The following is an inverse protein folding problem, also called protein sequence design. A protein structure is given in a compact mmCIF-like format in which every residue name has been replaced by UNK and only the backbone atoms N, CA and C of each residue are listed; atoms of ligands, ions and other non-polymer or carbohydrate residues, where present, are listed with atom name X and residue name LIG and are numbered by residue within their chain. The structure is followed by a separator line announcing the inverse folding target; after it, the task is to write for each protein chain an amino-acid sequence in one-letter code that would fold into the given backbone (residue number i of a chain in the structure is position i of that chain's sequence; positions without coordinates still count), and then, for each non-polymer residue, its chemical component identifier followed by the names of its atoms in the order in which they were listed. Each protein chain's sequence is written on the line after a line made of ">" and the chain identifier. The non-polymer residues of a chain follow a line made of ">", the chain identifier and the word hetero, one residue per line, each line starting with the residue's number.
data_IF_003279094407
#
_entry.id   IF_003279094407
#
_cell.length_a   1.000
_cell.length_b   1.000
_cell.length_c   1.000
_cell.angle_alpha   90.00
_cell.angle_beta   90.00
_cell.angle_gamma   90.00
#
_symmetry.space_group_name_H-M   'P 1'
#
loop_
_entity.id
_entity.type
_entity.pdbx_description
1 polymer ?
#
# COMPACT_ATOMS: atom_id res chain seq x y z
N UNK A 1 -1.35 -24.71 -8.06
CA UNK A 1 -1.10 -24.34 -9.29
C UNK A 1 -2.00 -24.41 -10.48
N UNK A 2 -3.05 -23.63 -11.33
CA UNK A 2 -3.82 -24.04 -12.39
C UNK A 2 -2.96 -23.34 -13.55
N UNK A 3 -2.62 -23.99 -14.65
CA UNK A 3 -2.22 -23.54 -15.80
C UNK A 3 -3.13 -23.72 -17.59
N UNK A 4 -3.14 -22.52 -18.60
CA UNK A 4 -3.75 -23.05 -19.43
C UNK A 4 -3.45 -22.33 -20.32
N UNK A 5 -3.23 -23.09 -21.48
CA UNK A 5 -2.60 -22.68 -23.03
C UNK A 5 -3.20 -22.47 -23.77
N UNK A 6 -3.33 -21.90 -24.65
CA UNK A 6 -4.04 -21.79 -26.05
C UNK A 6 -3.26 -21.11 -26.94
N UNK A 7 -3.05 -21.80 -28.26
CA UNK A 7 -2.30 -21.61 -28.89
C UNK A 7 -3.37 -20.89 -30.24
N UNK A 8 -3.59 -19.86 -30.89
CA UNK A 8 -4.62 -18.98 -32.02
C UNK A 8 -3.39 -17.95 -33.06
N UNK A 9 -3.56 -18.11 -33.87
CA UNK A 9 -2.59 -16.96 -34.83
C UNK A 9 -1.28 -16.69 -34.38
N UNK A 10 -0.72 -18.01 -34.62
CA UNK A 10 0.69 -18.09 -34.19
C UNK A 10 1.09 -17.33 -32.67
N UNK A 11 0.47 -17.11 -32.02
CA UNK A 11 0.54 -16.64 -30.51
C UNK A 11 0.40 -17.40 -29.55
N UNK A 12 1.03 -17.66 -28.35
CA UNK A 12 0.24 -18.65 -27.50
C UNK A 12 -0.15 -17.55 -26.03
N UNK A 13 -1.91 -17.90 -26.06
CA UNK A 13 -2.43 -17.05 -24.52
C UNK A 13 -1.71 -18.42 -23.50
N UNK A 14 -1.59 -17.56 -22.47
CA UNK A 14 -0.77 -18.48 -21.52
C UNK A 14 -1.75 -17.63 -20.01
N UNK A 15 -2.80 -18.39 -19.38
CA UNK A 15 -3.09 -17.76 -18.29
C UNK A 15 -2.81 -19.08 -16.92
N UNK A 16 -2.94 -18.12 -15.91
CA UNK A 16 -2.63 -19.48 -14.40
C UNK A 16 -3.44 -18.47 -13.31
N UNK A 17 -3.06 -19.61 -12.34
CA UNK A 17 -3.80 -19.06 -10.91
C UNK A 17 -2.60 -19.52 -9.77
N UNK A 18 -2.07 -18.87 -8.87
CA UNK A 18 -1.55 -19.83 -8.25
C UNK A 18 -1.76 -19.30 -6.83
N UNK A 19 -1.94 -19.81 -6.25
CA UNK A 19 -2.43 -19.59 -4.57
C UNK A 19 -1.33 -19.90 -3.29
N UNK A 20 -0.97 -19.26 -2.71
CA UNK A 20 -0.19 -18.99 -2.04
C UNK A 20 -0.83 -18.70 -0.17
N UNK A 21 -0.79 -20.18 1.01
CA UNK A 21 -1.19 -19.93 2.19
C UNK A 21 0.07 -19.60 3.18
N UNK A 22 -0.33 -18.66 4.13
CA UNK A 22 0.53 -18.46 5.20
C UNK A 22 1.99 -18.38 5.28
N UNK A 23 2.40 -17.33 3.61
CA UNK A 23 3.57 -17.51 3.70
C UNK A 23 4.48 -16.84 4.53
N UNK A 24 5.71 -16.65 5.23
CA UNK A 24 6.19 -15.97 5.94
C UNK A 24 7.57 -15.55 5.58
N UNK A 25 8.30 -14.22 5.53
CA UNK A 25 9.33 -13.62 5.16
C UNK A 25 9.72 -12.99 6.18
N UNK A 26 10.95 -13.09 6.56
CA UNK A 26 11.78 -12.37 6.85
C UNK A 26 12.63 -11.38 6.94
N UNK A 27 13.89 -10.31 7.25
CA UNK A 27 14.33 -9.67 6.76
C UNK A 27 15.18 -9.86 5.44
N UNK A 28 15.91 -10.61 5.56
CA UNK A 28 16.84 -11.32 4.73
C UNK A 28 16.30 -12.18 3.48
N UNK A 29 14.99 -12.83 3.79
CA UNK A 29 14.36 -13.19 2.79
C UNK A 29 13.65 -12.46 2.32
N UNK A 30 13.16 -11.38 2.46
CA UNK A 30 12.53 -10.12 1.88
C UNK A 30 13.62 -9.26 1.12
N UNK A 31 15.00 -9.18 1.53
CA UNK A 31 15.71 -8.15 0.91
C UNK A 31 16.47 -8.96 -0.41
N UNK A 32 16.12 -10.43 0.19
CA UNK A 32 16.60 -11.19 -1.92
C UNK A 32 15.67 -11.18 -2.37
N UNK A 33 14.64 -10.96 -2.48
CA UNK A 33 13.17 -11.45 -3.27
C UNK A 33 13.12 -9.53 -3.53
N UNK A 34 12.81 -8.34 -3.09
CA UNK A 34 12.96 -6.78 -2.98
C UNK A 34 14.21 -6.13 -3.74
N UNK A 35 13.96 -5.75 -5.32
CA UNK A 35 14.98 -4.95 -5.20
C UNK A 35 15.01 -3.53 -4.57
N UNK A 36 16.28 -2.76 -4.51
CA UNK A 36 16.54 -1.64 -3.76
C UNK A 36 15.29 -0.39 -3.68
N UNK A 37 14.60 -0.48 -4.64
CA UNK A 37 13.66 0.49 -4.77
C UNK A 37 12.67 0.71 -4.01
N UNK A 38 12.24 -0.35 -2.94
CA UNK A 38 11.59 -0.86 -1.96
C UNK A 38 12.42 -0.71 -0.52
N UNK A 39 13.97 -0.35 -0.61
CA UNK A 39 14.36 -0.58 0.71
C UNK A 39 14.29 0.81 1.17
N UNK A 40 13.83 1.78 1.13
CA UNK A 40 13.53 2.95 1.81
C UNK A 40 12.37 2.95 2.73
N UNK A 41 11.94 1.24 3.33
CA UNK A 41 11.13 0.78 4.41
C UNK A 41 12.13 -0.43 4.93
N UNK A 42 12.32 -0.23 6.12
CA UNK A 42 12.85 -1.38 6.90
C UNK A 42 11.92 -2.07 7.54
N UNK A 43 11.75 -3.38 6.33
CA UNK A 43 10.71 -4.50 6.24
C UNK A 43 11.68 -5.68 7.13
N UNK A 44 10.44 -5.71 8.35
CA UNK A 44 10.85 -6.68 9.29
C UNK A 44 10.76 -8.02 9.34
N UNK A 45 9.31 -8.54 9.07
CA UNK A 45 8.58 -9.46 8.68
C UNK A 45 6.92 -9.27 7.75
N UNK A 46 7.00 -10.06 7.34
CA UNK A 46 5.69 -10.10 6.37
C UNK A 46 5.37 -11.40 6.67
N UNK A 47 4.20 -11.54 7.12
CA UNK A 47 3.01 -12.58 6.84
C UNK A 47 1.51 -12.57 5.86
N UNK A 48 1.43 -13.23 4.73
CA UNK A 48 0.17 -13.20 4.17
C UNK A 48 -0.09 -14.40 3.23
N UNK A 49 -1.18 -14.00 2.65
CA UNK A 49 -1.66 -15.71 2.10
C UNK A 49 -1.92 -14.78 0.49
N UNK A 50 -1.88 -15.12 -0.55
CA UNK A 50 -2.57 -14.63 -1.60
C UNK A 50 -2.91 -15.59 -2.95
N UNK A 51 -4.13 -15.12 -3.29
CA UNK A 51 -4.35 -15.62 -4.94
C UNK A 51 -3.58 -15.07 -5.92
N UNK A 52 -3.55 -15.39 -7.06
CA UNK A 52 -2.63 -14.56 -7.92
C UNK A 52 -2.99 -15.25 -9.29
N UNK A 53 -3.86 -14.31 -9.75
CA UNK A 53 -4.35 -14.61 -11.41
C UNK A 53 -3.74 -13.65 -12.48
N UNK A 54 -2.87 -14.34 -13.16
CA UNK A 54 -1.89 -13.94 -14.74
C UNK A 54 -2.32 -14.40 -15.77
N UNK A 55 -2.08 -13.64 -16.65
CA UNK A 55 -2.34 -13.89 -18.48
C UNK A 55 -1.45 -13.17 -19.19
N UNK A 56 -0.49 -13.85 -19.88
CA UNK A 56 0.28 -13.13 -20.87
C UNK A 56 0.17 -13.88 -22.21
N UNK A 57 0.73 -12.97 -23.36
CA UNK A 57 0.61 -13.62 -24.72
C UNK A 57 2.19 -14.06 -25.53
N UNK A 58 2.71 -14.80 -25.45
CA UNK A 58 3.68 -15.16 -26.34
C UNK A 58 3.70 -15.44 -28.18
N UNK A 59 4.71 -14.28 -28.67
CA UNK A 59 4.58 -14.11 -30.08
C UNK A 59 5.33 -15.35 -31.06
N UNK A 60 5.56 -16.04 -31.92
CA UNK A 60 6.21 -17.09 -32.52
C UNK A 60 8.09 -16.08 -32.55
N UNK A 61 8.20 -14.73 -31.69
CA UNK A 61 9.66 -14.77 -31.87
C UNK A 61 9.78 -14.97 -30.28
N UNK A 62 9.30 -15.74 -29.33
CA UNK A 62 9.35 -15.65 -28.16
C UNK A 62 9.36 -14.60 -27.00
N UNK A 63 8.42 -13.64 -27.77
CA UNK A 63 8.62 -12.11 -27.00
C UNK A 63 6.83 -12.49 -25.93
N UNK A 64 7.13 -11.34 -24.98
CA UNK A 64 5.90 -11.75 -24.04
C UNK A 64 5.00 -10.48 -24.33
N UNK A 65 3.85 -10.07 -24.41
CA UNK A 65 2.72 -9.37 -24.64
C UNK A 65 1.64 -9.04 -23.74
N UNK A 66 0.92 -8.36 -23.40
CA UNK A 66 -0.43 -7.92 -22.79
C UNK A 66 -0.21 -9.03 -21.45
N UNK A 67 0.77 -8.47 -20.87
CA UNK A 67 1.05 -8.76 -19.50
C UNK A 67 -0.36 -8.82 -18.27
N UNK A 68 -0.93 -9.02 -18.01
CA UNK A 68 -1.71 -9.00 -16.91
C UNK A 68 -1.71 -9.77 -15.74
N UNK A 69 -1.83 -8.89 -14.17
CA UNK A 69 -1.46 -9.50 -13.06
C UNK A 69 -2.64 -9.13 -11.97
N UNK A 70 -3.66 -10.05 -11.59
CA UNK A 70 -4.81 -9.30 -10.66
C UNK A 70 -4.25 -10.49 -9.10
N UNK A 71 -3.80 -9.49 -8.20
CA UNK A 71 -3.61 -10.42 -6.61
C UNK A 71 -4.22 -9.79 -5.79
N UNK A 72 -4.99 -10.54 -5.32
CA UNK A 72 -5.48 -10.65 -3.86
C UNK A 72 -4.80 -11.02 -2.78
N UNK A 73 -4.70 -10.34 -1.31
CA UNK A 73 -3.89 -10.55 -0.78
C UNK A 73 -4.37 -9.70 0.42
N UNK A 74 -4.57 -11.37 1.78
CA UNK A 74 -4.77 -11.39 2.87
C UNK A 74 -3.41 -11.07 3.39
N UNK A 75 -2.88 -9.83 4.22
CA UNK A 75 -1.83 -9.82 4.79
C UNK A 75 -2.42 -9.47 6.45
N UNK A 76 -1.69 -10.77 7.24
CA UNK A 76 -1.50 -11.17 8.36
C UNK A 76 -0.95 -9.82 9.33
N UNK A 77 0.27 -10.25 9.09
CA UNK A 77 0.87 -8.98 9.33
C UNK A 77 2.36 -8.61 8.57
N UNK A 78 2.93 -6.89 8.89
CA UNK A 78 3.57 -6.39 8.52
C UNK A 78 4.31 -5.17 9.25
N UNK A 79 5.56 -5.96 9.19
CA UNK A 79 5.97 -5.29 10.68
C UNK A 79 7.59 -4.20 9.51
N UNK A 80 7.74 -3.15 9.83
CA UNK A 80 8.76 -1.93 9.60
C UNK A 80 9.02 -0.92 10.68
N UNK A 81 10.17 -0.35 10.38
CA UNK A 81 11.18 0.37 11.47
C UNK A 81 10.68 1.74 10.86
N UNK A 82 10.10 2.29 11.28
CA UNK A 82 9.66 3.81 11.22
C UNK A 82 10.93 4.52 11.17
N UNK A 83 11.52 5.77 10.13
CA UNK A 83 12.74 6.17 10.44
C UNK A 83 12.58 7.58 10.20
N UNK A 84 10.74 7.99 10.19
CA UNK A 84 10.49 9.45 10.21
C UNK A 84 10.22 9.76 11.51
N UNK A 85 10.68 10.88 11.77
CA UNK A 85 10.53 12.20 13.13
C UNK A 85 8.93 12.63 12.92
N UNK A 86 7.73 11.24 13.36
CA UNK A 86 6.52 12.06 13.13
C UNK A 86 5.80 12.38 14.74
N UNK A 87 6.78 12.61 15.53
CA UNK A 87 6.17 12.58 16.69
C UNK A 87 5.21 13.80 17.18
N UNK A 88 5.65 14.87 16.34
CA UNK A 88 5.00 16.41 16.74
C UNK A 88 3.49 16.29 16.03
N UNK A 89 3.09 15.08 15.20
CA UNK A 89 1.93 14.52 15.15
C UNK A 89 1.06 13.30 15.34
N UNK A 90 1.91 12.54 15.48
CA UNK A 90 1.55 11.30 16.35
C UNK A 90 2.41 11.10 18.00
N UNK A 91 2.17 11.84 19.21
CA UNK A 91 3.34 12.22 19.58
C UNK A 91 3.43 10.86 20.59
N UNK A 92 2.73 9.62 20.19
CA UNK A 92 3.41 8.48 20.60
C UNK A 92 3.49 7.31 19.63
N UNK A 93 4.08 7.56 18.69
CA UNK A 93 4.70 7.12 17.42
C UNK A 93 5.35 5.69 18.18
N UNK A 94 5.57 4.85 17.51
CA UNK A 94 6.29 3.65 17.59
C UNK A 94 7.70 3.59 16.61
N UNK A 95 8.64 3.16 17.18
CA UNK A 95 9.70 2.78 16.24
C UNK A 95 9.26 1.36 15.23
N UNK A 96 8.58 1.13 15.96
CA UNK A 96 8.03 -0.18 14.80
C UNK A 96 6.44 -0.33 14.68
N UNK A 97 6.30 -0.01 13.60
CA UNK A 97 4.99 -0.02 12.81
C UNK A 97 4.57 -0.83 12.56
N UNK A 98 3.09 -1.43 12.82
CA UNK A 98 2.90 -3.02 12.50
C UNK A 98 1.46 -2.97 11.51
N UNK A 99 1.30 -3.26 10.57
CA UNK A 99 0.07 -3.50 9.64
C UNK A 99 -0.33 -4.86 9.66
N UNK A 100 -1.59 -5.21 10.59
CA UNK A 100 -2.40 -6.08 10.69
C UNK A 100 -3.68 -6.26 9.64
N UNK A 101 -4.00 -7.78 9.31
CA UNK A 101 -5.41 -7.67 8.59
C UNK A 101 -5.50 -7.15 7.75
N UNK A 102 -4.53 -6.85 6.74
CA UNK A 102 -4.87 -5.47 5.63
C UNK A 102 -5.09 -7.08 4.57
N UNK A 103 -6.38 -6.25 3.60
CA UNK A 103 -7.37 -6.89 2.51
C UNK A 103 -6.38 -6.12 1.41
N UNK A 104 -5.65 -6.63 0.64
CA UNK A 104 -5.39 -5.91 -0.93
C UNK A 104 -5.23 -6.59 -1.73
N UNK A 105 -5.77 -5.72 -2.89
CA UNK A 105 -5.86 -5.98 -4.03
C UNK A 105 -5.14 -5.30 -4.97
N UNK A 106 -3.83 -6.16 -5.57
CA UNK A 106 -3.09 -5.31 -6.86
C UNK A 106 -3.45 -5.66 -8.11
N UNK A 107 -3.36 -4.89 -9.34
CA UNK A 107 -3.65 -5.25 -10.67
C UNK A 107 -2.24 -3.89 -11.43
N UNK A 108 -2.03 -5.11 -11.95
CA UNK A 108 -0.85 -4.60 -13.12
C UNK A 108 -1.74 -5.19 -14.74
N UNK A 109 -1.44 -3.80 -15.50
CA UNK A 109 -2.33 -4.50 -16.61
C UNK A 109 -1.70 -2.89 -17.86
N UNK A 110 -0.71 -3.16 -18.69
CA UNK A 110 -0.31 -2.56 -19.99
C UNK A 110 0.74 -1.21 -19.17
N UNK A 111 1.76 -1.63 -18.46
CA UNK A 111 2.46 -1.04 -17.47
C UNK A 111 1.74 -0.05 -16.41
N UNK A 112 0.77 0.00 -16.32
CA UNK A 112 -0.25 0.57 -15.10
C UNK A 112 -0.22 -0.35 -13.87
N UNK A 113 0.10 -0.21 -12.71
CA UNK A 113 -0.26 -0.65 -11.70
C UNK A 113 -1.10 0.39 -10.61
N UNK A 114 -2.18 -1.03 -10.13
CA UNK A 114 -3.04 -0.50 -9.09
C UNK A 114 -3.11 -1.40 -8.06
N UNK A 115 -2.95 -0.44 -6.82
CA UNK A 115 -2.91 -1.10 -5.29
C UNK A 115 -3.87 -0.60 -4.50
N UNK A 116 -4.83 -1.33 -4.05
CA UNK A 116 -5.70 -1.00 -3.25
C UNK A 116 -5.56 -1.93 -2.19
N UNK A 117 -5.70 -0.80 -0.53
CA UNK A 117 -5.71 -1.84 0.75
C UNK A 117 -6.59 -1.55 1.50
N UNK A 118 -6.85 -1.90 2.55
CA UNK A 118 -7.76 -1.59 4.31
C UNK A 118 -7.35 -2.53 5.07
N UNK A 119 -7.08 -2.06 5.88
CA UNK A 119 -6.92 -2.81 7.62
C UNK A 119 -6.38 -2.27 8.41
N UNK A 120 -6.06 -2.62 9.59
CA UNK A 120 -5.45 -2.14 10.69
C UNK A 120 -3.98 -1.44 10.74
N UNK A 121 -3.84 -0.74 11.37
CA UNK A 121 -2.25 -0.07 11.23
C UNK A 121 -2.45 -0.06 13.47
N UNK A 122 -1.15 -0.20 13.76
CA UNK A 122 -0.58 -0.33 15.25
C UNK A 122 0.47 0.66 14.96
N UNK A 123 0.37 2.31 14.66
CA UNK A 123 1.26 3.26 14.91
C UNK A 123 1.54 3.89 16.15
N UNK A 124 1.07 3.65 17.20
CA UNK A 124 1.06 4.24 18.34
C UNK A 124 0.97 3.31 19.62
N UNK A 125 -0.15 3.78 20.58
CA UNK A 125 -0.44 2.82 21.45
C UNK A 125 -2.09 1.61 21.45
N UNK A 126 -2.57 2.35 20.77
CA UNK A 126 -3.83 1.62 19.82
C UNK A 126 -3.69 1.48 18.64
N UNK A 127 -4.86 0.63 18.08
CA UNK A 127 -4.92 0.31 16.98
C UNK A 127 -5.86 1.12 16.08
N UNK A 128 -5.48 1.55 14.72
CA UNK A 128 -6.31 2.53 14.05
C UNK A 128 -6.63 1.87 13.19
N UNK A 129 -7.25 2.67 11.99
CA UNK A 129 -8.13 2.05 10.89
C UNK A 129 -7.05 2.52 9.41
N UNK A 130 -6.60 1.78 8.35
CA UNK A 130 -6.12 2.79 7.21
C UNK A 130 -6.98 2.44 6.05
N UNK A 131 -7.11 2.87 5.15
CA UNK A 131 -7.76 2.47 3.62
C UNK A 131 -6.42 3.27 2.68
N UNK A 132 -6.14 2.64 1.79
CA UNK A 132 -5.20 3.03 0.39
C UNK A 132 -5.48 3.00 -0.58
N UNK A 133 -4.56 4.05 -1.44
CA UNK A 133 -5.30 3.12 -2.91
C UNK A 133 -3.70 4.16 -3.84
N UNK A 134 -3.00 3.59 -4.18
CA UNK A 134 -1.75 3.25 -4.74
C UNK A 134 -1.62 3.06 -6.65
N UNK A 135 -1.62 4.25 -7.15
CA UNK A 135 -1.85 4.58 -8.98
C UNK A 135 -0.67 4.60 -9.30
N UNK A 136 0.25 4.16 -10.23
CA UNK A 136 1.23 4.12 -11.11
C UNK A 136 1.15 3.92 -12.23
N UNK A 137 1.30 4.51 -13.36
CA UNK A 137 1.11 5.14 -14.89
C UNK A 137 2.38 5.43 -15.33
N UNK A 138 3.33 4.66 -15.90
CA UNK A 138 4.34 5.79 -16.67
C UNK A 138 5.24 6.55 -15.74
N UNK A 139 4.61 7.81 -15.90
CA UNK A 139 5.51 8.73 -14.75
C UNK A 139 4.18 9.54 -13.78
N UNK A 140 3.26 8.98 -13.52
CA UNK A 140 2.58 9.10 -12.92
C UNK A 140 2.50 8.37 -11.73
N UNK A 141 2.56 8.77 -9.89
CA UNK A 141 2.24 8.29 -9.21
C UNK A 141 1.21 9.12 -8.32
N UNK A 142 0.29 8.20 -7.96
CA UNK A 142 -0.65 9.01 -6.86
C UNK A 142 -0.74 7.99 -5.93
N UNK A 143 -0.51 8.53 -4.75
CA UNK A 143 -1.22 7.73 -3.28
C UNK A 143 -2.23 8.84 -2.48
N UNK A 144 -3.47 8.16 -2.43
CA UNK A 144 -4.55 8.09 -1.79
C UNK A 144 -4.71 7.38 -0.25
N UNK A 145 -4.90 8.14 0.94
CA UNK A 145 -4.54 7.34 2.20
C UNK A 145 -5.58 8.24 3.11
N UNK A 146 -6.64 7.11 3.99
CA UNK A 146 -7.13 7.09 4.83
C UNK A 146 -6.77 6.78 5.90
N UNK A 147 -6.59 7.64 6.96
CA UNK A 147 -6.40 6.95 8.43
C UNK A 147 -7.58 7.24 9.07
N UNK A 148 -8.18 6.45 9.85
CA UNK A 148 -9.08 7.05 10.78
C UNK A 148 -8.77 6.74 11.96
N UNK A 149 -8.39 7.56 12.97
CA UNK A 149 -7.81 7.95 14.29
C UNK A 149 -8.86 7.86 15.50
N UNK A 150 -9.14 6.33 16.50
CA UNK A 150 -9.99 6.49 16.96
C UNK A 150 -9.39 7.01 18.69
N UNK A 151 -8.39 6.16 19.05
CA UNK A 151 -7.80 6.15 20.62
C UNK A 151 -6.98 6.73 20.99
N UNK A 152 -6.12 6.85 19.86
CA UNK A 152 -4.78 7.51 19.95
C UNK A 152 -4.92 9.11 19.68
N UNK A 153 -3.68 9.48 20.32
CA UNK A 153 -4.03 11.28 20.54
C UNK A 153 -3.23 11.44 19.09
N UNK A 154 -3.54 12.63 18.34
CA UNK A 154 -2.93 13.44 17.48
C UNK A 154 -3.11 15.30 17.28
N UNK A 155 -1.89 15.78 16.60
CA UNK A 155 -1.76 16.98 17.40
C UNK A 155 -1.03 17.65 15.64
N UNK A 156 -1.81 18.96 15.34
CA UNK A 156 -1.15 19.50 14.80
C UNK A 156 -0.99 20.86 14.80
N UNK A 157 0.36 21.23 15.37
CA UNK A 157 0.89 21.93 16.07
C UNK A 157 0.63 23.40 15.30
N UNK A 158 1.51 23.65 13.41
CA UNK A 158 1.20 24.88 13.04
C UNK A 158 -0.38 25.12 13.19
N UNK A 159 -1.50 24.61 13.13
CA UNK A 159 -2.89 24.94 13.15
C UNK A 159 -3.35 24.47 14.70
N UNK A 160 -2.34 25.05 15.90
CA UNK A 160 -2.93 24.72 16.86
C UNK A 160 -4.18 23.77 17.53
N UNK A 161 -4.40 22.40 16.63
CA UNK A 161 -4.89 21.75 16.34
C UNK A 161 -4.61 20.47 17.19
N UNK A 162 -5.93 19.52 18.25
CA UNK A 162 -5.23 18.52 18.92
C UNK A 162 -6.85 17.71 18.86
N UNK A 163 -6.66 16.86 18.72
CA UNK A 163 -7.70 15.64 18.34
C UNK A 163 -8.54 15.88 19.78
N UNK A 164 -9.93 15.14 19.65
CA UNK A 164 -10.97 15.44 20.93
C UNK A 164 -10.17 14.04 21.44
N UNK A 165 -10.14 13.56 22.97
CA UNK A 165 -10.26 12.06 23.19
C UNK A 165 -11.46 11.24 22.90
N UNK A 166 -12.20 11.58 22.47
CA UNK A 166 -13.73 10.77 22.63
C UNK A 166 -14.22 10.94 21.05
N UNK A 167 -13.77 11.48 20.54
CA UNK A 167 -13.99 11.17 18.98
C UNK A 167 -12.91 10.57 17.85
N UNK A 168 -13.58 10.01 17.30
CA UNK A 168 -12.74 9.63 15.78
C UNK A 168 -12.50 10.42 14.78
N UNK A 169 -11.24 10.68 14.53
CA UNK A 169 -10.40 12.04 13.42
C UNK A 169 -10.12 10.78 12.03
N UNK A 170 -10.83 11.51 10.77
CA UNK A 170 -10.58 10.99 9.75
C UNK A 170 -9.16 11.75 9.33
N UNK A 171 -8.34 11.32 8.95
CA UNK A 171 -7.29 12.01 8.24
C UNK A 171 -7.05 11.52 6.72
N UNK A 172 -7.42 12.38 5.69
CA UNK A 172 -7.19 12.28 4.59
C UNK A 172 -5.66 12.70 3.97
N UNK A 173 -4.89 11.85 3.19
CA UNK A 173 -3.68 12.34 2.28
C UNK A 173 -3.69 11.67 0.55
N UNK A 174 -3.69 12.84 -0.14
CA UNK A 174 -3.18 12.89 -1.07
C UNK A 174 -2.41 13.30 -1.71
N UNK A 175 -1.05 12.50 -2.45
CA UNK A 175 0.14 12.51 -2.45
C UNK A 175 0.08 12.51 -4.09
N UNK A 176 1.02 13.24 -4.86
CA UNK A 176 1.29 13.03 -6.20
C UNK A 176 2.76 12.87 -6.37
N UNK A 177 3.32 12.29 -7.64
CA UNK A 177 4.78 12.84 -7.65
C UNK A 177 4.50 13.47 -9.13
N UNK A 178 5.09 14.23 -8.98
CA UNK A 178 5.47 15.24 -9.94
C UNK A 178 6.67 15.13 -11.11
N UNK A 179 7.76 14.56 -10.24
CA UNK A 179 9.22 14.33 -10.89
C UNK A 179 9.92 13.61 -10.39
N UNK A 180 10.80 12.56 -10.31
CA UNK A 180 11.41 11.76 -9.82
C UNK A 180 11.44 11.24 -8.35
N UNK A 181 11.80 12.67 -7.96
CA UNK A 181 12.43 12.79 -6.71
C UNK A 181 11.38 13.90 -5.79
N UNK A 182 10.23 14.28 -6.48
CA UNK A 182 9.19 15.24 -5.69
C UNK A 182 8.24 14.31 -5.69
N UNK A 183 7.32 14.45 -4.43
CA UNK A 183 5.87 14.10 -3.55
C UNK A 183 5.59 15.28 -3.42
N UNK A 184 4.56 16.24 -4.16
CA UNK A 184 3.81 16.93 -3.70
C UNK A 184 2.50 16.56 -3.13
N UNK A 185 1.89 16.82 -2.19
CA UNK A 185 0.86 16.87 -0.78
C UNK A 185 -0.36 17.97 -1.59
N UNK A 186 -1.03 17.20 -2.50
CA UNK A 186 -2.45 17.43 -3.30
C UNK A 186 -3.45 18.03 -2.13
N UNK A 187 -3.39 17.62 -1.32
CA UNK A 187 -4.82 17.44 -0.02
C UNK A 187 -4.23 16.63 1.20
N UNK A 188 -4.70 17.39 1.97
CA UNK A 188 -4.52 17.45 3.80
C UNK A 188 -5.75 17.44 3.69
N UNK A 189 -6.85 16.40 4.43
CA UNK A 189 -7.90 16.78 5.06
C UNK A 189 -8.33 16.05 6.34
N UNK A 190 -8.55 16.76 7.03
CA UNK A 190 -9.03 16.71 8.58
C UNK A 190 -10.23 16.57 8.87
N UNK A 191 -10.89 15.61 9.31
CA UNK A 191 -12.48 15.36 9.74
C UNK A 191 -12.47 14.74 10.94
N UNK A 192 -13.25 15.86 11.88
CA UNK A 192 -13.51 15.31 13.79
C UNK A 192 -15.26 15.63 13.56
N UNK A 193 -16.00 14.88 13.70
CA UNK A 193 -17.43 15.26 13.75
C UNK A 193 -18.00 16.29 12.77
N UNK A 194 -18.22 16.69 13.22
CA UNK A 194 -18.81 18.34 12.22
C UNK A 194 -18.08 19.11 11.41
N UNK A 195 -16.59 19.10 11.73
CA UNK A 195 -15.44 19.86 12.09
C UNK A 195 -14.38 19.66 10.76
N UNK A 196 -14.55 19.99 9.84
CA UNK A 196 -13.71 20.09 8.46
C UNK A 196 -12.71 20.59 8.62
N UNK A 197 -11.06 20.30 8.63
CA UNK A 197 -10.00 21.49 7.67
C UNK A 197 -9.40 20.79 6.80
N UNK A 198 -9.50 21.48 6.16
CA UNK A 198 -8.83 21.12 4.42
C UNK A 198 -7.47 22.16 4.14
N UNK A 199 -6.49 21.52 3.56
CA UNK A 199 -5.35 21.79 3.14
C UNK A 199 -5.16 21.95 1.87
N UNK A 200 -5.11 22.69 1.03
CA UNK A 200 -4.78 22.02 -0.66
C UNK A 200 -3.50 22.93 -0.99
N UNK A 201 -2.55 22.55 -1.27
CA UNK A 201 -1.78 22.77 -1.76
C UNK A 201 -1.40 23.02 -3.18
#
# INVERSE_FOLDING_TARGET
>A
PELTTLKKNNEYFISGKLNNKSIKLDKNEIKNIVKEELLGLDIQKIIFSSQNNFSFKVDKNLKFKDFKLLIDIELDNLIFTNSFNLKNIFPKIKKKIIFNKQKIKLKYEEENLSITGKGEVFLQNKIDKIKYEIIKRKNEFQLNTTLNISQNPFELYLLTYQKNKNSVLELNLKVKQVDKNELIFNEISLKEKKNMILVKI
#
